data_IF_778739844952
#
_entry.id   IF_778739844952
#
_cell.length_a   1.000
_cell.length_b   1.000
_cell.length_c   1.000
_cell.angle_alpha   90.00
_cell.angle_beta   90.00
_cell.angle_gamma   90.00
#
_symmetry.space_group_name_H-M   'P 1'
#
loop_
_entity.id
_entity.type
_entity.pdbx_description
1 polymer ?
#
# COMPACT_ATOMS: atom_id res chain seq x y z
N UNK A 1 -23.39 -6.84 -15.00
CA UNK A 1 -23.00 -5.38 -15.26
C UNK A 1 -22.51 -5.76 -16.90
N UNK A 2 -22.85 -4.97 -17.93
CA UNK A 2 -22.54 -4.43 -18.97
C UNK A 2 -22.01 -3.13 -19.14
N UNK A 3 -20.78 -2.97 -19.03
CA UNK A 3 -20.11 -1.57 -19.94
C UNK A 3 -18.24 -2.34 -19.64
N UNK A 4 -18.25 -2.67 -21.40
CA UNK A 4 -17.03 -3.16 -21.30
C UNK A 4 -16.13 -2.17 -20.92
N UNK A 5 -15.67 -2.01 -20.07
CA UNK A 5 -14.80 -1.46 -19.44
C UNK A 5 -13.25 -2.19 -19.38
N UNK A 6 -12.52 -1.52 -20.11
CA UNK A 6 -11.04 -2.21 -20.41
C UNK A 6 -10.35 -2.29 -18.79
N UNK A 7 -9.52 -3.40 -18.74
CA UNK A 7 -8.58 -4.00 -17.18
C UNK A 7 -8.13 -2.30 -16.85
N UNK A 8 -7.39 -2.14 -17.64
CA UNK A 8 -6.71 -1.12 -17.61
C UNK A 8 -7.62 0.29 -17.08
N UNK A 9 -8.51 0.14 -17.17
CA UNK A 9 -9.93 1.74 -17.16
C UNK A 9 -10.19 1.46 -16.04
N UNK A 10 -10.51 0.32 -15.45
CA UNK A 10 -10.97 -0.49 -14.08
C UNK A 10 -9.59 0.03 -13.12
N UNK A 11 -8.58 -0.55 -12.87
CA UNK A 11 -7.48 -0.51 -12.09
C UNK A 11 -6.81 1.14 -11.89
N UNK A 12 -7.07 1.93 -13.62
CA UNK A 12 -6.65 3.50 -13.19
C UNK A 12 -8.32 3.81 -12.42
N UNK A 13 -9.04 3.87 -12.22
CA UNK A 13 -10.03 4.14 -11.76
C UNK A 13 -9.97 3.95 -10.22
N UNK A 14 -9.62 2.95 -9.72
CA UNK A 14 -9.30 2.11 -8.24
C UNK A 14 -7.71 3.28 -7.72
N UNK A 15 -6.87 3.37 -8.31
CA UNK A 15 -5.93 3.98 -8.28
C UNK A 15 -5.74 5.50 -7.76
N UNK A 16 -6.72 5.60 -8.72
CA UNK A 16 -7.41 7.79 -8.70
C UNK A 16 -8.29 7.56 -7.26
N UNK A 17 -9.39 6.55 -7.03
CA UNK A 17 -9.93 6.35 -5.97
C UNK A 17 -9.68 6.49 -4.75
N UNK A 18 -8.36 5.48 -4.89
CA UNK A 18 -7.21 5.49 -3.21
C UNK A 18 -7.10 6.84 -3.20
N UNK A 19 -6.30 6.84 -4.24
CA UNK A 19 -5.46 8.55 -3.99
C UNK A 19 -6.27 9.65 -3.30
N UNK A 20 -7.56 9.86 -3.99
CA UNK A 20 -8.37 11.03 -3.52
C UNK A 20 -8.77 10.60 -2.08
N UNK A 21 -9.18 9.97 -1.72
CA UNK A 21 -9.79 9.19 -0.27
C UNK A 21 -8.39 9.36 0.52
N UNK A 22 -6.89 8.72 0.05
CA UNK A 22 -6.02 8.83 1.50
C UNK A 22 -5.36 10.22 1.36
N UNK A 23 -5.60 10.73 0.41
CA UNK A 23 -5.17 12.14 0.64
C UNK A 23 -6.61 13.30 1.56
N UNK A 24 -7.44 13.15 1.01
CA UNK A 24 -8.51 13.70 1.85
C UNK A 24 -8.08 13.20 3.40
N UNK A 25 -7.88 11.64 4.01
CA UNK A 25 -8.19 11.27 4.78
C UNK A 25 -6.93 12.21 5.65
N UNK A 26 -5.78 12.07 4.98
CA UNK A 26 -4.52 12.32 5.43
C UNK A 26 -4.41 14.19 5.76
N UNK A 27 -4.58 14.78 5.03
CA UNK A 27 -4.90 16.27 4.96
C UNK A 27 -5.65 16.21 6.37
N UNK A 28 -6.85 15.65 6.72
CA UNK A 28 -7.81 16.26 7.88
C UNK A 28 -7.23 15.64 8.94
N UNK A 29 -6.22 14.49 9.15
CA UNK A 29 -5.35 13.93 10.24
C UNK A 29 -4.39 14.59 10.74
N UNK A 30 -3.47 15.74 9.16
CA UNK A 30 -2.63 16.58 9.53
C UNK A 30 -3.25 17.35 9.69
N UNK A 31 -4.77 18.66 9.59
CA UNK A 31 -5.14 19.53 10.48
C UNK A 31 -4.93 19.14 11.80
N UNK A 32 -5.78 18.20 11.90
CA UNK A 32 -5.87 17.77 13.38
C UNK A 32 -4.48 17.61 14.27
N UNK A 33 -3.62 17.39 13.70
CA UNK A 33 -2.27 17.41 14.25
C UNK A 33 -1.94 18.35 14.92
N UNK A 34 -1.86 19.36 14.02
CA UNK A 34 -1.53 20.67 13.66
C UNK A 34 -2.27 21.68 14.91
N UNK A 35 -3.57 21.20 15.17
CA UNK A 35 -4.66 22.30 15.88
C UNK A 35 -4.38 21.26 17.44
N UNK A 36 -4.15 20.55 17.31
CA UNK A 36 -4.40 19.02 18.81
C UNK A 36 -2.94 19.63 19.01
N UNK A 37 -1.70 19.15 18.50
CA UNK A 37 -0.19 19.03 18.90
C UNK A 37 0.99 19.67 18.44
N UNK A 38 0.46 20.93 17.85
CA UNK A 38 1.39 21.96 17.45
C UNK A 38 2.55 21.14 16.82
N UNK A 39 1.99 20.50 16.20
CA UNK A 39 2.69 19.82 15.27
C UNK A 39 3.17 19.65 13.76
N UNK A 40 3.73 20.54 13.32
CA UNK A 40 3.60 20.84 12.03
C UNK A 40 4.50 19.64 11.12
N UNK A 41 3.71 18.33 10.22
CA UNK A 41 4.56 17.54 9.77
C UNK A 41 4.88 17.99 8.15
N UNK A 42 4.31 19.14 7.68
CA UNK A 42 4.61 19.70 6.71
C UNK A 42 6.19 20.45 6.63
N UNK A 43 6.76 20.93 7.84
CA UNK A 43 8.07 21.40 8.31
C UNK A 43 9.13 20.20 7.67
N UNK A 44 9.25 18.89 7.57
CA UNK A 44 9.52 17.87 6.68
C UNK A 44 10.20 18.40 5.40
N UNK A 45 9.03 19.06 4.70
CA UNK A 45 9.67 19.14 2.98
C UNK A 45 9.03 18.15 2.31
N UNK A 46 9.71 18.82 1.54
CA UNK A 46 9.61 17.42 0.04
C UNK A 46 9.78 15.97 0.63
N UNK A 47 11.15 15.71 0.98
CA UNK A 47 10.99 14.81 1.52
C UNK A 47 10.28 13.51 2.12
N UNK A 48 9.29 14.17 2.86
CA UNK A 48 8.22 13.31 3.04
C UNK A 48 7.18 12.97 2.36
N UNK A 49 6.83 14.04 1.23
CA UNK A 49 6.03 13.57 0.01
C UNK A 49 6.61 12.17 -1.05
N UNK A 50 8.01 12.43 -0.80
CA UNK A 50 8.65 11.36 -1.49
C UNK A 50 8.76 10.35 -0.78
N UNK A 51 8.72 10.00 0.26
CA UNK A 51 8.42 8.39 1.29
C UNK A 51 6.94 8.37 1.32
N UNK A 52 6.11 9.68 0.97
CA UNK A 52 4.74 9.54 1.30
C UNK A 52 3.90 8.62 -0.02
N UNK A 53 4.42 9.10 -1.24
CA UNK A 53 4.38 8.48 -2.50
C UNK A 53 4.96 7.23 -2.29
N UNK A 54 5.93 6.33 -1.72
CA UNK A 54 6.26 5.32 -1.78
C UNK A 54 5.23 4.60 -0.94
N UNK A 55 4.41 5.01 0.04
CA UNK A 55 3.53 4.28 0.81
C UNK A 55 2.03 4.11 -0.14
N UNK A 56 2.06 4.89 -0.74
CA UNK A 56 0.62 5.08 -1.52
C UNK A 56 0.84 3.92 -2.76
N UNK A 57 2.04 3.82 -3.28
CA UNK A 57 2.26 2.90 -4.41
C UNK A 57 2.15 1.38 -3.26
N UNK A 58 2.79 1.01 -2.15
CA UNK A 58 2.84 -0.05 -2.21
C UNK A 58 1.25 -0.10 -2.30
N UNK A 59 0.47 0.87 -1.46
CA UNK A 59 -1.23 0.72 -0.74
C UNK A 59 -2.23 0.22 -1.91
N UNK A 60 -1.61 0.93 -3.16
CA UNK A 60 -2.15 0.35 -4.67
C UNK A 60 -1.70 -1.11 -4.94
N UNK A 61 -0.04 -1.22 -4.74
CA UNK A 61 0.58 -3.02 -4.65
C UNK A 61 -0.68 -4.09 -3.95
N UNK A 62 -0.75 -3.46 -2.83
CA UNK A 62 -1.49 -4.75 -1.51
C UNK A 62 -3.19 -4.28 -2.06
N UNK A 63 -3.67 -3.08 -2.31
CA UNK A 63 -5.17 -3.44 -2.62
C UNK A 63 -5.53 -4.52 -4.02
N UNK A 64 -4.53 -3.76 -5.11
CA UNK A 64 -4.46 -4.74 -5.70
C UNK A 64 -4.38 -5.59 -6.06
N UNK A 65 -3.67 -6.78 -5.01
CA UNK A 65 -3.27 -8.22 -4.42
C UNK A 65 -4.68 -8.62 -3.71
N UNK A 66 -5.22 -8.13 -3.00
CA UNK A 66 -6.20 -8.40 -2.38
C UNK A 66 -8.02 -8.73 -2.96
N UNK A 67 -7.97 -7.48 -4.59
CA UNK A 67 -8.66 -7.32 -4.72
C UNK A 67 -8.65 -9.25 -5.63
N UNK A 68 -7.71 -8.98 -6.36
CA UNK A 68 -6.69 -10.46 -7.18
C UNK A 68 -7.60 -11.76 -6.67
N UNK A 69 -7.23 -11.30 -5.30
CA UNK A 69 -7.32 -12.67 -4.06
C UNK A 69 -9.10 -13.06 -4.14
N UNK A 70 -9.37 -12.11 -3.66
CA UNK A 70 -10.94 -12.08 -3.82
C UNK A 70 -11.63 -12.37 -4.81
N UNK A 71 -11.64 -11.80 -5.82
CA UNK A 71 -11.70 -12.65 -7.34
C UNK A 71 -11.71 -13.92 -7.66
N UNK A 72 -10.53 -14.15 -7.11
CA UNK A 72 -10.08 -15.94 -7.66
C UNK A 72 -10.53 -17.07 -6.59
N UNK A 73 -10.71 -16.64 -5.05
CA UNK A 73 -11.38 -17.60 -4.12
C UNK A 73 -12.72 -16.83 -4.00
N UNK A 74 -13.33 -16.20 -4.13
CA UNK A 74 -14.79 -15.33 -3.85
C UNK A 74 -14.84 -14.73 -2.25
N UNK A 75 -15.65 -14.23 -1.64
CA UNK A 75 -15.76 -13.66 -0.63
C UNK A 75 -15.20 -14.83 0.82
N UNK A 76 -15.19 -15.83 0.48
CA UNK A 76 -14.20 -16.64 2.01
C UNK A 76 -12.63 -16.29 1.71
N UNK A 77 -12.23 -15.49 0.50
CA UNK A 77 -11.16 -14.64 0.91
C UNK A 77 -10.41 -13.44 1.68
N UNK A 78 -12.07 -12.97 2.02
CA UNK A 78 -12.11 -11.70 2.65
C UNK A 78 -11.15 -11.54 3.95
N UNK A 79 -11.26 -12.73 4.48
CA UNK A 79 -10.77 -13.10 5.55
C UNK A 79 -9.33 -13.05 5.98
N UNK A 80 -8.66 -13.58 4.37
CA UNK A 80 -7.31 -13.68 4.37
C UNK A 80 -6.62 -12.50 4.24
N UNK A 81 -7.85 -11.64 2.95
CA UNK A 81 -7.28 -10.45 2.88
C UNK A 81 -7.20 -9.13 4.21
N UNK A 82 -8.27 -9.59 5.47
CA UNK A 82 -7.85 -8.46 6.36
C UNK A 82 -6.56 -9.76 7.10
N UNK A 83 -6.02 -10.60 6.89
CA UNK A 83 -5.11 -11.03 7.85
C UNK A 83 -3.91 -10.37 7.10
N UNK A 84 -3.83 -10.20 5.88
CA UNK A 84 -3.25 -9.85 5.22
C UNK A 84 -2.73 -8.42 5.86
N UNK A 85 -3.05 -7.74 5.13
CA UNK A 85 -3.38 -5.93 5.96
C UNK A 85 -2.48 -6.31 7.29
N UNK A 86 -3.29 -6.70 8.22
CA UNK A 86 -3.01 -7.21 9.60
C UNK A 86 -1.62 -7.11 9.55
N UNK A 87 -0.97 -8.31 9.41
CA UNK A 87 0.05 -9.14 9.09
C UNK A 87 1.03 -7.65 8.81
N UNK A 88 0.67 -6.63 7.85
CA UNK A 88 1.80 -6.14 7.36
C UNK A 88 2.06 -4.73 8.01
N UNK A 89 1.02 -4.75 8.96
CA UNK A 89 1.13 -3.25 10.18
C UNK A 89 2.07 -3.54 10.93
N UNK A 90 2.74 -4.45 11.72
CA UNK A 90 4.06 -4.70 12.66
C UNK A 90 4.85 -4.84 11.88
N UNK A 91 4.70 -5.37 10.51
CA UNK A 91 6.13 -6.04 9.78
C UNK A 91 6.57 -5.03 8.97
N UNK A 92 5.88 -3.79 8.43
CA UNK A 92 5.65 -2.64 7.81
C UNK A 92 7.01 -1.38 8.75
N UNK A 93 7.37 -1.84 10.11
CA UNK A 93 8.19 -1.09 10.73
C UNK A 93 7.25 0.42 10.84
N UNK A 94 5.65 0.35 10.84
CA UNK A 94 5.32 1.67 10.92
C UNK A 94 5.90 2.28 12.34
N UNK A 95 5.57 1.49 13.67
CA UNK A 95 5.75 1.61 15.33
C UNK A 95 7.03 1.48 15.48
N UNK A 96 7.92 0.55 15.33
CA UNK A 96 9.14 0.35 15.91
C UNK A 96 9.82 0.18 14.47
N UNK A 97 11.57 0.47 15.01
CA UNK A 97 12.52 0.17 13.98
C UNK A 97 12.42 -1.49 13.69
N UNK A 98 13.22 -1.82 12.37
CA UNK A 98 13.40 -3.16 12.16
C UNK A 98 14.52 -3.85 12.68
N UNK A 99 15.31 -3.31 13.78
CA UNK A 99 16.45 -3.14 14.48
C UNK A 99 15.64 -3.83 15.84
N UNK A 100 14.80 -3.65 16.34
CA UNK A 100 13.70 -4.15 17.45
C UNK A 100 13.32 -5.55 16.77
N UNK A 101 12.57 -5.70 15.94
CA UNK A 101 12.24 -7.17 15.66
C UNK A 101 12.90 -8.25 15.52
N UNK A 102 12.73 -9.76 16.31
CA UNK A 102 13.48 -10.68 15.92
C UNK A 102 14.42 -10.51 15.14
N UNK A 103 15.66 -11.92 15.11
CA UNK A 103 16.23 -11.75 13.81
C UNK A 103 15.75 -12.90 12.66
N UNK A 104 14.48 -13.71 13.46
CA UNK A 104 13.96 -14.33 12.31
C UNK A 104 12.45 -13.57 11.55
N UNK A 105 12.77 -12.48 11.40
CA UNK A 105 11.60 -11.57 11.10
C UNK A 105 12.18 -10.36 10.26
N UNK A 106 13.34 -10.12 10.46
CA UNK A 106 14.00 -8.66 9.88
C UNK A 106 14.13 -8.54 8.83
N UNK A 107 14.55 -10.38 8.15
CA UNK A 107 14.23 -10.52 6.20
C UNK A 107 13.22 -9.97 5.63
N UNK A 108 11.63 -10.60 6.52
CA UNK A 108 10.55 -10.56 6.24
C UNK A 108 10.14 -8.40 6.07
N UNK A 109 10.44 -8.26 7.09
CA UNK A 109 10.33 -6.11 7.11
C UNK A 109 11.22 -5.81 5.93
N UNK A 110 12.71 -6.28 5.66
CA UNK A 110 13.24 -6.03 4.35
C UNK A 110 12.95 -6.24 2.78
N UNK A 111 11.58 -6.85 3.24
CA UNK A 111 11.72 -7.34 1.36
C UNK A 111 9.55 -6.51 1.10
N UNK A 112 9.28 -5.67 2.85
CA UNK A 112 8.18 -4.31 2.78
C UNK A 112 8.66 -3.41 1.79
N UNK A 113 8.13 -2.75 0.96
CA UNK A 113 8.44 -1.53 0.71
C UNK A 113 7.73 -0.13 1.80
N UNK A 114 7.09 -0.63 2.59
CA UNK A 114 6.96 0.22 3.43
C UNK A 114 7.92 0.85 4.57
N UNK A 115 8.38 -0.44 5.11
CA UNK A 115 9.73 -0.55 6.29
C UNK A 115 10.81 0.41 5.76
N UNK A 116 11.09 0.02 4.56
CA UNK A 116 11.76 0.93 3.95
C UNK A 116 11.77 2.71 3.57
N UNK A 117 10.48 2.99 3.73
CA UNK A 117 9.96 4.60 4.08
C UNK A 117 9.79 5.17 5.30
N UNK A 118 8.92 4.05 6.18
CA UNK A 118 9.08 4.52 7.62
C UNK A 118 10.45 4.32 8.22
N UNK A 119 11.10 3.91 8.08
CA UNK A 119 12.72 3.89 8.28
C UNK A 119 13.33 5.43 7.55
N UNK A 120 13.23 5.49 6.37
CA UNK A 120 13.73 6.87 5.77
C UNK A 120 12.92 7.78 6.37
N UNK A 121 11.61 7.78 6.93
CA UNK A 121 10.75 9.44 7.19
C UNK A 121 11.46 9.28 8.98
N UNK A 122 12.00 8.36 9.82
CA UNK A 122 12.32 8.09 10.66
C UNK A 122 13.72 8.92 10.62
N UNK A 123 14.46 8.93 9.84
CA UNK A 123 16.03 9.21 9.87
C UNK A 123 15.41 10.66 9.59
N UNK A 124 15.40 11.18 8.72
CA UNK A 124 14.71 12.07 8.02
C UNK A 124 14.76 13.13 9.64
N UNK A 125 13.61 12.53 10.18
CA UNK A 125 13.06 13.23 11.60
C UNK A 125 13.72 13.61 13.08
N UNK A 126 14.63 12.20 13.13
CA UNK A 126 15.67 12.58 14.26
C UNK A 126 17.42 13.09 13.41
N UNK A 127 17.31 12.73 12.17
CA UNK A 127 18.84 12.66 11.56
C UNK A 127 18.76 14.18 11.09
N UNK A 128 17.58 14.55 10.79
CA UNK A 128 17.50 15.68 9.53
C UNK A 128 18.12 15.25 7.71
N UNK A 129 18.63 13.83 8.31
CA UNK A 129 18.75 13.05 7.19
C UNK A 129 18.25 12.42 5.97
N UNK A 130 18.25 12.68 4.40
CA UNK A 130 17.61 12.24 3.55
C UNK A 130 18.24 10.49 3.03
N UNK A 131 18.32 9.46 3.36
CA UNK A 131 18.67 7.77 3.15
C UNK A 131 18.20 7.57 2.10
N UNK A 132 19.25 8.16 1.29
CA UNK A 132 19.01 7.62 -0.25
C UNK A 132 19.37 6.21 -0.90
N UNK A 133 19.75 5.15 0.41
CA UNK A 133 19.66 3.93 0.14
C UNK A 133 18.70 3.36 0.38
N UNK A 134 17.58 3.74 1.56
CA UNK A 134 16.28 3.68 1.55
C UNK A 134 15.38 3.95 0.42
N UNK A 135 15.75 5.21 0.39
CA UNK A 135 14.34 5.58 -0.98
C UNK A 135 14.89 4.38 -2.13
N UNK A 136 15.60 4.09 -2.70
CA UNK A 136 16.02 3.06 -3.82
C UNK A 136 15.94 1.91 -3.76
N UNK A 137 16.43 1.09 -2.45
CA UNK A 137 15.57 -0.33 -1.37
C UNK A 137 13.86 -0.46 -2.03
N UNK A 138 13.50 0.69 -1.19
CA UNK A 138 12.26 1.05 -1.48
C UNK A 138 11.08 1.07 -2.67
N UNK A 139 12.02 2.05 -3.95
CA UNK A 139 11.46 2.06 -5.00
C UNK A 139 11.49 0.85 -5.77
N UNK A 140 12.34 0.66 -5.61
CA UNK A 140 12.57 -0.91 -6.50
C UNK A 140 11.91 -2.11 -6.03
N UNK A 141 11.43 -2.27 -4.58
CA UNK A 141 10.63 -3.35 -3.95
C UNK A 141 9.04 -3.00 -4.36
N UNK A 142 8.61 -1.38 -4.45
CA UNK A 142 7.13 -1.14 -4.71
C UNK A 142 7.19 -1.51 -6.56
N UNK A 143 8.02 -1.31 -7.49
CA UNK A 143 7.71 -1.47 -8.37
C UNK A 143 7.86 -3.31 -8.86
N UNK A 144 8.39 -3.78 -8.39
CA UNK A 144 7.88 -5.47 -8.42
C UNK A 144 6.61 -5.27 -7.31
N UNK A 145 6.41 -5.35 -5.99
CA UNK A 145 4.98 -5.28 -5.64
C UNK A 145 3.86 -5.14 -6.74
N UNK A 146 3.95 -3.86 -6.89
CA UNK A 146 3.33 -3.43 -8.64
C UNK A 146 3.18 -4.15 -9.32
N UNK A 147 4.32 -4.37 -10.13
CA UNK A 147 4.20 -5.08 -10.83
C UNK A 147 3.20 -6.68 -10.46
N UNK A 148 3.69 -7.48 -9.83
CA UNK A 148 3.22 -8.80 -9.31
C UNK A 148 1.86 -8.55 -9.36
N UNK A 149 1.21 -7.43 -8.44
CA UNK A 149 -0.06 -7.29 -8.19
C UNK A 149 -0.95 -6.93 -9.59
N UNK A 150 -1.13 -6.23 -10.25
CA UNK A 150 -0.59 -5.84 -11.74
C UNK A 150 -1.18 -7.41 -12.12
N UNK A 151 -0.14 -8.11 -11.86
CA UNK A 151 -0.09 -9.45 -12.79
C UNK A 151 -0.89 -10.48 -12.49
N UNK A 152 -1.39 -10.61 -10.80
CA UNK A 152 -2.31 -11.12 -10.32
C UNK A 152 -3.33 -10.46 -10.72
N UNK A 153 -4.02 -9.17 -10.78
CA UNK A 153 -5.12 -8.68 -10.30
C UNK A 153 -5.38 -8.80 -12.27
N UNK A 154 -4.98 -9.04 -12.83
CA UNK A 154 -5.26 -9.10 -14.64
C UNK A 154 -5.55 -10.65 -14.94
N UNK A 155 -4.81 -11.69 -14.41
CA UNK A 155 -5.25 -13.05 -14.11
C UNK A 155 -6.63 -13.10 -13.57
N UNK A 156 -7.01 -12.58 -12.39
CA UNK A 156 -8.29 -13.27 -11.62
C UNK A 156 -8.87 -12.29 -12.53
N UNK A 157 -9.15 -11.45 -12.86
CA UNK A 157 -10.48 -10.71 -13.45
C UNK A 157 -10.52 -10.96 -15.14
N UNK A 158 -9.43 -12.20 -15.31
CA UNK A 158 -9.94 -12.99 -16.86
C UNK A 158 -10.48 -13.90 -16.72
N UNK A 159 -10.06 -14.79 -15.33
CA UNK A 159 -10.37 -16.02 -15.04
C UNK A 159 -11.82 -15.84 -14.55
N UNK A 160 -12.37 -14.77 -14.00
CA UNK A 160 -13.43 -14.16 -13.36
C UNK A 160 -14.58 -14.16 -14.38
N UNK A 161 -14.39 -13.42 -15.52
CA UNK A 161 -14.71 -13.01 -16.92
C UNK A 161 -15.25 -14.11 -17.50
N UNK A 162 -13.94 -15.70 -17.56
CA UNK A 162 -14.58 -16.77 -18.21
C UNK A 162 -15.73 -17.94 -17.75
N UNK A 163 -15.77 -17.16 -16.73
CA UNK A 163 -16.66 -18.31 -15.24
C UNK A 163 -17.61 -18.09 -15.10
N UNK A 164 -18.18 -16.71 -15.61
CA UNK A 164 -19.26 -16.35 -15.29
C UNK A 164 -19.72 -15.47 -13.94
N UNK A 165 -18.70 -15.68 -13.00
CA UNK A 165 -19.32 -15.50 -11.54
C UNK A 165 -19.32 -14.31 -11.25
N UNK A 166 -19.11 -13.49 -12.11
CA UNK A 166 -20.08 -12.11 -11.91
C UNK A 166 -21.47 -11.93 -11.87
N UNK A 167 -22.16 -12.76 -12.01
CA UNK A 167 -23.54 -13.03 -11.79
C UNK A 167 -24.49 -13.79 -10.59
N UNK A 168 -22.91 -14.59 -9.96
CA UNK A 168 -23.88 -15.29 -8.70
C UNK A 168 -24.16 -14.33 -7.22
N UNK A 169 -23.69 -13.12 -7.43
CA UNK A 169 -23.42 -12.12 -6.09
C UNK A 169 -24.24 -10.97 -6.38
N UNK A 170 -25.91 -11.25 -7.21
CA UNK A 170 -26.75 -10.22 -6.76
C UNK A 170 -27.87 -11.18 -6.40
N UNK A 171 -27.89 -12.08 -5.57
CA UNK A 171 -29.02 -12.85 -4.33
C UNK A 171 -28.69 -11.67 -3.46
#
# INVERSE_FOLDING_TARGET
FVSPLKVSEHIAALLVISLLRTSIGILAAALLAIALYTFNIFDLGLPLLVFFTQLIVMGWATGLGVIALILRYGLGAESLAWVLVFALAPLSAVYYPVDILPEMVQPIAAIIPASHAYEGMRALMFDGSFRWDLFWKGSALNIIWLAIAIWLYTRAFAQARQQGSLLQGSE
#
